data_IF_730914311115
#
_entry.id   IF_730914311115
#
_cell.length_a   1.000
_cell.length_b   1.000
_cell.length_c   1.000
_cell.angle_alpha   90.00
_cell.angle_beta   90.00
_cell.angle_gamma   90.00
#
_symmetry.space_group_name_H-M   'P 1'
#
loop_
_entity.id
_entity.type
_entity.pdbx_description
1 polymer ?
#
# COMPACT_ATOMS: atom_id res chain seq x y z
N UNK A 1 -12.35 22.25 6.30
CA UNK A 1 -11.70 21.50 5.69
C UNK A 1 -11.15 20.34 6.11
N UNK A 2 -10.39 20.26 7.37
CA UNK A 2 -9.95 19.28 7.96
C UNK A 2 -11.04 18.69 8.60
N UNK A 3 -11.75 19.33 9.79
CA UNK A 3 -13.20 18.42 10.01
C UNK A 3 -13.45 17.51 8.55
N UNK A 4 -13.74 17.80 7.65
CA UNK A 4 -14.18 17.17 6.47
C UNK A 4 -13.12 16.01 6.61
N UNK A 5 -12.20 16.49 6.26
CA UNK A 5 -11.35 15.51 6.08
C UNK A 5 -11.21 14.19 7.34
N UNK A 6 -11.23 14.80 8.69
CA UNK A 6 -11.27 13.72 9.49
C UNK A 6 -12.48 12.83 9.40
N UNK A 7 -13.65 13.26 9.36
CA UNK A 7 -14.99 12.42 9.14
C UNK A 7 -14.67 11.57 8.13
N UNK A 8 -14.12 12.24 6.66
CA UNK A 8 -14.09 10.91 5.58
C UNK A 8 -13.48 9.58 6.37
N UNK A 9 -12.65 10.30 6.66
CA UNK A 9 -11.34 9.21 7.11
C UNK A 9 -11.97 7.91 8.53
N UNK A 10 -12.91 9.14 9.40
CA UNK A 10 -13.58 8.03 10.53
C UNK A 10 -14.88 7.24 9.60
N UNK A 11 -15.30 7.79 8.88
CA UNK A 11 -16.09 7.33 8.35
C UNK A 11 -15.74 5.64 7.58
N UNK A 12 -14.32 5.85 6.77
CA UNK A 12 -13.88 4.33 6.02
C UNK A 12 -13.47 3.86 7.72
N UNK A 13 -13.08 3.94 8.52
CA UNK A 13 -12.41 3.15 9.55
C UNK A 13 -13.64 2.42 10.27
N UNK A 14 -14.76 3.12 10.37
CA UNK A 14 -16.16 2.83 11.04
C UNK A 14 -16.62 1.49 10.24
N UNK A 15 -16.34 1.92 8.48
CA UNK A 15 -16.94 0.77 7.69
C UNK A 15 -15.97 -0.23 7.56
N UNK A 16 -14.85 -0.23 7.72
CA UNK A 16 -13.71 -1.34 7.37
C UNK A 16 -13.94 -2.16 8.85
N UNK A 17 -14.31 -1.72 10.34
CA UNK A 17 -14.35 -2.17 11.08
C UNK A 17 -15.37 -3.13 11.19
N UNK A 18 -17.10 -2.68 10.52
CA UNK A 18 -17.94 -3.77 10.44
C UNK A 18 -18.01 -4.48 9.31
N UNK A 19 -16.95 -4.49 8.52
CA UNK A 19 -16.81 -5.79 7.56
C UNK A 19 -15.36 -6.17 7.71
N UNK A 20 -15.24 -6.83 8.84
CA UNK A 20 -13.49 -7.11 8.97
C UNK A 20 -12.93 -8.05 8.19
N UNK A 21 -13.73 -8.46 7.32
CA UNK A 21 -13.15 -9.61 6.15
C UNK A 21 -11.97 -8.49 5.08
N UNK A 22 -12.77 -7.08 5.05
CA UNK A 22 -11.86 -6.52 4.09
C UNK A 22 -10.49 -6.20 4.73
N UNK A 23 -10.12 -6.17 5.78
CA UNK A 23 -9.07 -5.62 6.57
C UNK A 23 -8.30 -7.32 6.92
N UNK A 24 -8.94 -8.49 7.62
CA UNK A 24 -8.17 -9.34 7.30
C UNK A 24 -7.49 -9.76 6.15
N UNK A 25 -8.39 -10.08 5.00
CA UNK A 25 -7.97 -10.45 3.92
C UNK A 25 -6.47 -10.32 3.55
N UNK A 26 -6.17 -9.33 3.18
CA UNK A 26 -4.91 -8.61 3.12
C UNK A 26 -4.05 -9.52 3.72
N UNK A 27 -4.09 -8.77 5.32
CA UNK A 27 -3.17 -9.41 6.63
C UNK A 27 -3.03 -10.54 6.29
N UNK A 28 -3.68 -11.67 6.11
CA UNK A 28 -3.81 -12.89 6.12
C UNK A 28 -3.35 -13.15 4.68
N UNK A 29 -3.06 -12.96 3.66
CA UNK A 29 -2.41 -12.59 2.35
C UNK A 29 -0.89 -12.55 2.44
N UNK A 30 -0.56 -11.55 3.06
CA UNK A 30 1.25 -11.51 3.85
C UNK A 30 1.50 -12.56 4.94
N UNK A 31 0.77 -12.85 5.77
CA UNK A 31 1.39 -13.50 6.40
C UNK A 31 1.74 -15.19 5.73
N UNK A 32 0.63 -15.42 5.21
CA UNK A 32 0.47 -16.92 4.58
C UNK A 32 1.98 -16.77 3.66
N UNK A 33 2.24 -15.74 2.69
CA UNK A 33 3.38 -16.00 1.54
C UNK A 33 4.45 -15.75 2.64
N UNK A 34 4.65 -15.35 3.97
CA UNK A 34 5.96 -14.92 4.72
C UNK A 34 6.45 -16.13 5.44
N UNK A 35 5.11 -16.56 5.52
CA UNK A 35 5.40 -18.08 6.42
C UNK A 35 5.64 -19.30 5.41
N UNK A 36 4.83 -19.13 4.19
CA UNK A 36 5.02 -20.30 3.57
C UNK A 36 6.32 -20.12 2.68
N UNK A 37 7.23 -19.28 2.33
CA UNK A 37 8.59 -18.92 1.82
C UNK A 37 9.23 -19.63 2.24
N UNK A 38 9.81 -19.55 3.79
CA UNK A 38 11.11 -19.78 4.34
C UNK A 38 10.59 -21.51 4.74
N UNK A 39 9.53 -22.20 4.55
CA UNK A 39 8.48 -23.47 4.91
C UNK A 39 9.17 -24.02 3.78
N UNK A 40 9.53 -23.18 2.59
CA UNK A 40 9.46 -24.42 1.37
C UNK A 40 10.71 -24.03 0.77
N UNK A 41 11.62 -23.17 1.41
CA UNK A 41 12.72 -22.94 1.10
C UNK A 41 14.19 -24.07 1.93
N UNK A 42 13.53 -23.43 3.20
CA UNK A 42 13.97 -24.42 4.44
C UNK A 42 14.67 -23.27 5.45
N UNK A 43 14.85 -23.71 6.47
CA UNK A 43 15.69 -22.78 7.66
C UNK A 43 16.98 -22.27 7.05
N UNK A 44 17.69 -22.00 6.57
CA UNK A 44 19.01 -22.05 5.96
C UNK A 44 19.09 -19.87 6.25
N UNK A 45 19.37 -19.51 7.61
CA UNK A 45 19.09 -18.46 7.63
C UNK A 45 20.32 -17.39 6.89
N UNK A 46 21.23 -17.78 6.15
CA UNK A 46 21.72 -17.42 5.07
C UNK A 46 21.14 -16.90 3.66
N UNK A 47 20.37 -18.24 3.36
CA UNK A 47 19.74 -17.55 2.31
C UNK A 47 18.30 -17.11 2.77
N UNK A 48 17.95 -17.05 3.52
CA UNK A 48 16.57 -16.17 4.31
C UNK A 48 16.97 -14.76 4.01
N UNK A 49 18.34 -14.37 4.89
CA UNK A 49 18.64 -13.02 4.24
C UNK A 49 18.29 -12.46 3.53
N UNK A 50 19.33 -13.41 2.68
CA UNK A 50 19.61 -12.72 1.33
C UNK A 50 18.36 -12.32 0.12
N UNK A 51 17.23 -12.83 0.59
CA UNK A 51 15.67 -13.35 -0.11
C UNK A 51 14.77 -12.49 0.72
N UNK A 52 14.86 -12.34 1.61
CA UNK A 52 14.27 -11.63 2.43
C UNK A 52 13.43 -9.71 2.01
N UNK A 53 14.18 -9.21 1.77
CA UNK A 53 14.16 -7.88 1.06
C UNK A 53 12.60 -8.16 0.10
N UNK A 54 12.84 -9.62 -1.34
CA UNK A 54 12.33 -9.48 -2.40
C UNK A 54 11.02 -10.44 -1.85
N UNK A 55 10.68 -11.65 -0.24
CA UNK A 55 9.47 -12.10 0.17
C UNK A 55 8.66 -10.84 0.78
N UNK A 56 9.68 -9.83 1.61
CA UNK A 56 8.59 -8.44 2.02
C UNK A 56 7.81 -7.94 0.99
N UNK A 57 9.05 -7.56 -0.08
CA UNK A 57 7.84 -6.17 -0.74
C UNK A 57 7.30 -7.04 -1.57
N UNK A 58 7.11 -8.31 -2.28
CA UNK A 58 6.40 -9.17 -3.17
C UNK A 58 4.93 -9.20 -2.29
N UNK A 59 5.36 -9.59 -0.41
CA UNK A 59 4.29 -9.94 0.12
C UNK A 59 3.43 -8.55 0.06
N UNK A 60 3.55 -7.49 0.67
CA UNK A 60 3.36 -6.07 0.69
C UNK A 60 2.69 -5.65 -0.51
N UNK A 61 3.57 -5.90 -1.58
CA UNK A 61 2.55 -5.23 -2.70
C UNK A 61 1.34 -6.01 -3.53
N UNK A 62 1.62 -7.69 -3.01
CA UNK A 62 0.07 -8.57 -3.27
C UNK A 62 -0.74 -8.02 -2.65
N UNK A 63 -0.16 -8.02 -1.11
CA UNK A 63 -1.48 -7.71 -0.21
C UNK A 63 -2.23 -6.29 -0.31
N UNK A 64 -0.96 -5.37 -0.88
CA UNK A 64 -1.91 -3.87 -0.90
C UNK A 64 -2.87 -3.92 -2.04
N UNK A 65 -2.45 -4.63 -3.44
CA UNK A 65 -3.58 -5.12 -4.66
C UNK A 65 -4.52 -5.48 -4.72
N UNK A 66 -4.55 -6.54 -3.61
CA UNK A 66 -6.04 -6.96 -2.78
C UNK A 66 -6.66 -5.90 -2.16
N UNK A 67 -6.49 -4.96 -1.39
CA UNK A 67 -7.21 -4.25 -1.33
C UNK A 67 -7.30 -2.87 -1.77
N UNK A 68 -6.48 -2.25 -2.43
CA UNK A 68 -6.68 -1.45 -3.51
C UNK A 68 -7.74 -1.62 -4.31
N UNK A 69 -8.26 -3.03 -4.67
CA UNK A 69 -9.20 -2.87 -5.72
C UNK A 69 -10.61 -2.12 -4.79
N UNK A 70 -10.49 -2.36 -3.60
CA UNK A 70 -12.10 -2.15 -3.18
C UNK A 70 -12.42 -0.54 -2.76
N UNK A 71 -11.13 0.12 -2.44
CA UNK A 71 -10.90 1.42 -2.42
C UNK A 71 -12.13 2.44 -3.20
N UNK A 72 -12.19 2.49 -4.20
CA UNK A 72 -13.40 3.55 -4.99
C UNK A 72 -14.79 2.72 -4.93
N UNK A 73 -14.29 0.42 -5.77
CA UNK A 73 -15.19 0.22 -6.15
C UNK A 73 -16.55 -0.32 -5.24
N UNK A 74 -16.63 -0.44 -3.89
CA UNK A 74 -17.35 -0.58 -2.84
C UNK A 74 -18.37 1.01 -3.07
N UNK A 75 -17.79 1.78 -2.66
CA UNK A 75 -18.74 3.05 -2.32
C UNK A 75 -18.97 3.34 -4.16
N UNK A 76 -18.58 2.79 -5.08
CA UNK A 76 -19.03 3.15 -6.31
C UNK A 76 -20.16 2.49 -6.45
N UNK A 77 -20.47 0.82 -5.95
CA UNK A 77 -21.41 -0.28 -6.11
C UNK A 77 -22.36 0.23 -5.43
N UNK A 78 -22.84 1.59 -4.26
CA UNK A 78 -23.81 1.39 -3.60
C UNK A 78 -23.94 2.51 -4.04
N UNK A 79 -23.37 3.63 -5.04
CA UNK A 79 -23.84 4.59 -5.35
C UNK A 79 -23.29 6.04 -4.39
N UNK A 80 -22.55 5.45 -3.32
CA UNK A 80 -21.92 6.81 -2.84
C UNK A 80 -21.24 7.66 -2.57
N UNK A 81 -20.03 6.69 -4.01
CA UNK A 81 -18.37 7.27 -4.64
C UNK A 81 -19.59 8.89 -5.97
N UNK A 82 -20.37 8.70 -6.18
CA UNK A 82 -21.32 9.68 -7.04
C UNK A 82 -21.54 11.12 -5.80
N UNK A 83 -22.71 10.62 -4.76
CA UNK A 83 -22.71 11.61 -3.97
C UNK A 83 -21.51 12.39 -3.20
N UNK A 84 -20.07 11.71 -3.08
CA UNK A 84 -18.90 12.02 -2.36
C UNK A 84 -18.70 13.17 -3.65
N UNK A 85 -18.81 13.01 -4.76
CA UNK A 85 -18.41 13.99 -6.11
C UNK A 85 -19.32 14.72 -6.11
N UNK A 86 -20.05 14.74 -5.38
CA UNK A 86 -21.17 15.99 -5.32
C UNK A 86 -21.19 16.95 -4.52
N UNK A 87 -20.31 16.34 -3.81
CA UNK A 87 -20.73 17.29 -2.11
C UNK A 87 -19.83 18.66 -2.16
N UNK A 88 -19.87 19.73 -1.59
CA UNK A 88 -19.11 20.88 -1.88
C UNK A 88 -17.83 20.99 -0.98
N UNK A 89 -17.25 19.75 -0.75
CA UNK A 89 -15.70 19.99 -0.77
C UNK A 89 -14.91 19.66 -2.21
N UNK A 90 -13.50 19.96 -2.00
CA UNK A 90 -12.51 19.64 -2.99
C UNK A 90 -12.51 18.21 -3.21
N UNK A 91 -12.90 17.33 -4.53
CA UNK A 91 -12.34 16.24 -4.77
C UNK A 91 -11.37 15.45 -4.46
N UNK A 92 -9.91 16.57 -4.36
CA UNK A 92 -8.85 16.28 -4.27
C UNK A 92 -8.64 15.62 -2.60
N UNK A 93 -9.34 16.81 -1.94
CA UNK A 93 -8.84 16.25 -0.27
C UNK A 93 -10.14 14.64 -0.37
N UNK A 94 -11.38 14.60 -0.74
CA UNK A 94 -12.08 13.08 -0.36
C UNK A 94 -11.33 12.26 -0.67
N UNK A 95 -10.51 12.15 -2.06
CA UNK A 95 -9.94 11.00 -2.46
C UNK A 95 -8.42 10.74 -1.13
N UNK A 96 -7.78 12.12 -0.92
CA UNK A 96 -6.52 11.97 0.00
C UNK A 96 -7.08 11.40 1.32
N UNK A 97 -8.19 11.95 1.39
CA UNK A 97 -9.02 11.30 3.34
C UNK A 97 -8.87 10.01 2.87
N UNK A 98 -9.68 9.12 1.18
CA UNK A 98 -9.78 7.57 1.06
C UNK A 98 -8.73 6.92 1.25
N UNK A 99 -7.36 7.08 0.68
CA UNK A 99 -5.85 6.73 0.44
C UNK A 99 -5.67 6.47 2.04
N UNK A 100 -5.42 7.54 2.45
CA UNK A 100 -4.91 7.78 3.95
C UNK A 100 -5.73 6.69 4.93
N UNK A 101 -6.70 6.79 4.78
CA UNK A 101 -7.58 5.57 5.88
C UNK A 101 -7.30 4.13 5.61
N UNK A 102 -7.07 4.12 4.02
CA UNK A 102 -6.60 2.77 3.13
C UNK A 102 -5.44 2.19 4.20
N UNK A 103 -4.00 3.35 3.51
CA UNK A 103 -3.11 3.16 4.16
C UNK A 103 -3.29 3.01 5.89
N UNK A 104 -4.10 3.24 6.48
CA UNK A 104 -4.03 3.02 8.09
C UNK A 104 -4.90 1.55 8.10
N UNK A 105 -5.56 1.19 7.28
CA UNK A 105 -6.42 -0.30 7.50
C UNK A 105 -5.38 -1.48 7.21
N UNK A 106 -4.36 -1.22 6.10
CA UNK A 106 -3.87 -1.90 5.47
C UNK A 106 -1.98 -1.97 5.59
N UNK A 107 -1.54 -0.66 5.19
CA UNK A 107 0.09 -0.50 5.37
C UNK A 107 0.45 -0.52 7.13
N UNK A 108 -0.70 0.30 7.81
CA UNK A 108 -0.12 0.00 9.64
C UNK A 108 0.11 -1.07 10.17
N UNK A 109 -0.84 -2.06 10.08
CA UNK A 109 -1.14 -3.56 10.56
C UNK A 109 -0.33 -3.81 9.88
N UNK A 110 0.33 -3.95 8.62
CA UNK A 110 1.91 -4.92 8.15
C UNK A 110 2.59 -4.38 8.72
N UNK A 111 3.03 -2.96 8.92
CA UNK A 111 4.09 -2.25 9.70
C UNK A 111 4.10 -3.12 10.99
N UNK A 112 3.01 -3.45 11.81
CA UNK A 112 2.52 -3.95 13.17
C UNK A 112 3.24 -5.43 13.44
N UNK A 113 3.03 -6.09 11.81
CA UNK A 113 2.95 -7.90 11.74
C UNK A 113 4.74 -7.69 11.31
N UNK A 114 5.25 -6.60 11.31
CA UNK A 114 6.95 -6.70 10.61
C UNK A 114 7.71 -7.55 12.10
N UNK A 115 7.61 -7.19 13.17
CA UNK A 115 8.27 -8.04 13.82
C UNK A 115 8.39 -9.25 14.04
N UNK A 116 7.30 -10.34 13.18
CA UNK A 116 7.24 -11.49 13.42
C UNK A 116 7.72 -11.74 11.90
N UNK A 117 8.35 -11.13 11.28
CA UNK A 117 8.88 -11.19 9.73
C UNK A 117 10.38 -11.49 10.11
N UNK A 118 11.06 -10.48 10.98
CA UNK A 118 12.44 -10.47 12.12
C UNK A 118 12.54 -11.80 12.33
N UNK A 119 11.65 -12.41 13.26
CA UNK A 119 11.58 -13.96 13.77
C UNK A 119 11.42 -14.89 12.57
N UNK A 120 11.23 -14.94 11.39
CA UNK A 120 10.47 -15.64 10.77
C UNK A 120 11.70 -15.80 9.34
N UNK A 121 12.56 -14.90 9.17
CA UNK A 121 13.54 -14.76 8.55
C UNK A 121 14.81 -14.49 8.76
N UNK A 122 14.50 -14.61 10.03
CA UNK A 122 15.84 -14.65 10.92
C UNK A 122 16.71 -12.97 10.48
N UNK A 123 16.11 -12.08 10.81
CA UNK A 123 17.01 -10.55 10.70
C UNK A 123 16.98 -10.51 11.53
N UNK A 124 18.61 -9.69 11.87
CA UNK A 124 19.00 -8.92 12.70
C UNK A 124 18.81 -7.69 12.91
N UNK A 125 18.79 -6.54 13.92
CA UNK A 125 17.75 -5.44 14.82
C UNK A 125 17.81 -4.29 12.94
N UNK A 126 18.93 -4.00 12.53
CA UNK A 126 19.22 -2.95 11.57
C UNK A 126 18.58 -3.49 10.61
N UNK A 127 18.70 -4.32 9.94
CA UNK A 127 17.87 -4.84 9.12
C UNK A 127 16.52 -4.84 9.13
N UNK A 128 15.87 -5.55 9.88
CA UNK A 128 13.89 -4.97 10.89
C UNK A 128 13.83 -3.53 11.02
N UNK A 129 14.88 -2.82 11.32
CA UNK A 129 14.64 -1.64 11.17
C UNK A 129 14.39 -1.16 9.90
N UNK A 130 15.24 -1.42 8.89
CA UNK A 130 15.56 -1.00 7.30
C UNK A 130 14.02 -1.34 7.08
N UNK A 131 13.21 -2.68 7.36
CA UNK A 131 12.04 -3.28 6.95
C UNK A 131 10.84 -2.05 7.14
N UNK A 132 11.29 -2.01 8.32
CA UNK A 132 10.13 -1.08 9.33
C UNK A 132 10.56 0.30 8.10
N UNK A 133 11.00 0.79 8.46
CA UNK A 133 11.37 2.34 7.24
C UNK A 133 10.55 2.21 6.29
N UNK A 134 11.22 1.75 5.49
CA UNK A 134 11.04 1.56 4.20
C UNK A 134 9.59 0.76 3.65
N UNK A 135 9.12 -0.06 4.35
CA UNK A 135 7.26 -0.28 4.59
C UNK A 135 6.44 1.16 4.72
N UNK A 136 7.21 1.87 6.07
CA UNK A 136 6.26 3.02 6.40
C UNK A 136 6.40 4.15 5.66
N UNK A 137 7.00 3.92 4.40
CA UNK A 137 7.24 5.21 3.45
C UNK A 137 7.17 4.46 2.51
N UNK A 138 7.39 3.72 1.67
CA UNK A 138 7.10 2.64 0.53
C UNK A 138 5.03 2.22 0.47
N UNK A 139 5.02 1.75 1.32
CA UNK A 139 3.67 1.44 1.87
C UNK A 139 2.49 2.39 1.06
N UNK A 140 2.99 3.50 2.00
CA UNK A 140 1.65 4.61 1.46
C UNK A 140 2.26 5.37 0.11
N UNK A 141 3.03 5.42 -0.16
CA UNK A 141 3.68 5.96 -1.87
C UNK A 141 2.92 4.82 -2.86
N UNK A 142 2.95 3.48 -2.74
CA UNK A 142 2.08 2.31 -3.20
C UNK A 142 0.23 2.86 -3.12
N UNK A 143 -0.03 3.24 -1.98
CA UNK A 143 -1.25 3.23 -1.93
C UNK A 143 -1.48 4.57 -2.95
N UNK A 144 -0.68 5.51 -2.93
CA UNK A 144 -1.12 6.99 -3.65
C UNK A 144 -1.15 6.26 -5.40
N UNK A 145 -0.19 5.94 -5.37
CA UNK A 145 0.08 5.32 -6.95
C UNK A 145 -1.21 4.38 -7.75
N UNK A 146 -1.14 3.32 -6.49
CA UNK A 146 -2.35 2.33 -6.68
C UNK A 146 -3.64 3.06 -6.98
N UNK A 147 -4.60 3.48 -6.11
CA UNK A 147 -5.10 4.86 -6.17
C UNK A 147 -5.84 5.66 -7.72
N UNK A 148 -4.59 5.39 -8.41
CA UNK A 148 -4.75 6.39 -9.80
C UNK A 148 -5.22 5.09 -10.82
N UNK A 149 -4.62 4.26 -10.84
CA UNK A 149 -5.10 2.76 -11.59
C UNK A 149 -6.62 2.32 -11.34
N UNK A 150 -6.45 1.98 -9.52
CA UNK A 150 -8.36 1.69 -9.55
C UNK A 150 -9.27 2.97 -9.88
N UNK A 151 -9.14 3.96 -9.97
CA UNK A 151 -9.64 5.50 -10.40
C UNK A 151 -10.25 4.79 -11.36
N UNK A 152 -9.07 5.01 -12.31
CA UNK A 152 -9.58 4.68 -13.49
C UNK A 152 -9.91 3.89 -14.19
N UNK A 153 -9.84 2.62 -12.91
CA UNK A 153 -10.72 1.05 -13.43
C UNK A 153 -12.53 0.92 -13.23
N UNK A 154 -12.74 2.29 -12.53
CA UNK A 154 -13.80 1.89 -11.05
C UNK A 154 -15.17 1.23 -11.65
N UNK A 155 -15.39 1.56 -13.23
CA UNK A 155 -16.44 1.80 -13.78
C UNK A 155 -16.60 0.17 -14.77
N UNK A 156 -15.34 -0.47 -14.94
CA UNK A 156 -15.18 -1.62 -15.69
C UNK A 156 -15.16 -3.04 -14.26
N UNK A 157 -16.16 -3.37 -15.20
CA UNK A 157 -16.52 -4.92 -14.78
C UNK A 157 -14.68 -6.07 -14.13
N UNK A 158 -13.90 -5.86 -15.10
CA UNK A 158 -12.58 -6.93 -14.46
C UNK A 158 -11.63 -5.50 -14.39
N UNK A 159 -11.82 -4.21 -13.58
CA UNK A 159 -10.73 -3.60 -13.22
C UNK A 159 -9.25 -3.96 -12.60
N UNK A 160 -9.85 -5.03 -12.12
CA UNK A 160 -8.47 -5.57 -11.06
C UNK A 160 -7.16 -5.85 -12.24
N UNK A 161 -7.59 -6.79 -13.37
CA UNK A 161 -6.04 -6.89 -14.50
C UNK A 161 -5.57 -6.06 -15.32
N UNK A 162 -6.73 -4.83 -15.34
CA UNK A 162 -6.23 -3.49 -16.32
C UNK A 162 -5.34 -2.30 -15.15
N UNK A 163 -5.26 -2.48 -13.62
CA UNK A 163 -5.32 -1.84 -12.56
C UNK A 163 -3.68 -2.55 -12.53
N UNK A 164 -3.47 -4.06 -12.20
CA UNK A 164 -1.96 -4.66 -12.19
C UNK A 164 -0.90 -4.42 -13.69
N UNK A 165 -1.55 -4.35 -14.70
CA UNK A 165 -0.66 -3.89 -16.35
C UNK A 165 -0.34 -1.98 -16.17
N UNK A 166 -1.54 -1.61 -15.56
CA UNK A 166 -1.11 0.06 -15.70
C UNK A 166 -0.05 0.52 -14.41
N UNK A 167 -0.47 -0.63 -13.37
CA UNK A 167 0.63 0.07 -12.23
C UNK A 167 1.75 -0.23 -11.69
N UNK A 168 1.89 -1.92 -11.99
CA UNK A 168 2.82 -2.85 -11.53
C UNK A 168 4.09 -1.84 -12.67
N UNK A 169 4.47 -1.13 -13.84
CA UNK A 169 5.83 -0.35 -14.24
C UNK A 169 6.02 0.87 -13.29
N UNK A 170 4.84 1.82 -12.53
CA UNK A 170 5.02 2.30 -11.74
C UNK A 170 5.45 2.13 -10.08
N UNK A 171 5.02 0.81 -9.75
CA UNK A 171 5.60 0.30 -8.61
C UNK A 171 7.23 -0.14 -8.68
N UNK A 172 7.85 0.05 -9.42
CA UNK A 172 9.05 -0.85 -9.85
C UNK A 172 9.74 -0.24 -8.81
N UNK A 173 10.00 1.32 -9.69
CA UNK A 173 10.88 2.11 -8.67
C UNK A 173 10.66 2.16 -6.95
N UNK A 174 9.26 2.27 -6.24
CA UNK A 174 9.18 1.51 -5.28
C UNK A 174 10.15 0.61 -4.68
N UNK A 175 10.08 -0.48 -5.40
CA UNK A 175 10.42 -1.87 -4.65
C UNK A 175 11.49 -1.91 -5.23
N UNK A 176 12.33 -1.50 -5.76
CA UNK A 176 13.74 -1.24 -6.33
C UNK A 176 14.55 -0.38 -5.07
N UNK A 177 13.91 0.91 -4.93
CA UNK A 177 14.61 1.42 -3.83
C UNK A 177 14.33 1.02 -2.48
N UNK A 178 13.33 0.49 -1.99
CA UNK A 178 13.14 -0.40 -0.83
C UNK A 178 13.78 -1.73 -0.69
N UNK A 179 13.86 -2.26 -1.95
CA UNK A 179 14.56 -3.73 -1.18
C UNK A 179 15.98 -3.50 -1.12
N UNK A 180 16.35 -2.49 -2.06
CA UNK A 180 18.09 -1.71 -1.91
C UNK A 180 18.54 -1.01 -0.77
N UNK A 181 17.77 -0.27 0.19
CA UNK A 181 17.28 -0.36 1.40
C UNK A 181 17.82 -1.28 2.40
N UNK A 182 16.67 -2.27 2.03
CA UNK A 182 16.64 -3.87 3.00
C UNK A 182 18.48 -4.55 2.43
N UNK A 183 18.89 -4.50 1.32
CA UNK A 183 19.63 -4.78 1.19
C UNK A 183 21.03 -4.24 1.78
N UNK A 184 21.51 -3.30 1.69
CA UNK A 184 22.29 -2.46 2.11
C UNK A 184 22.56 -2.11 3.61
N UNK A 185 21.00 -2.28 4.40
CA UNK A 185 21.15 -2.57 6.00
C UNK A 185 21.31 -4.05 6.06
N UNK A 186 21.33 -4.84 5.50
CA UNK A 186 21.76 -6.57 5.41
C UNK A 186 23.88 -6.32 5.62
N UNK A 187 23.84 -5.68 4.86
CA UNK A 187 25.65 -5.07 4.57
C UNK A 187 26.01 -4.15 5.41
N UNK A 188 25.78 -4.08 6.25
CA UNK A 188 25.96 -2.76 7.59
C UNK A 188 26.42 -1.69 6.61
N UNK A 189 25.64 -1.10 5.45
CA UNK A 189 26.09 -0.11 4.71
C UNK A 189 25.18 0.86 4.69
N UNK A 190 25.42 2.47 4.96
CA UNK A 190 24.10 3.16 5.09
C UNK A 190 23.26 3.34 3.70
N UNK A 191 21.66 3.45 4.47
CA UNK A 191 20.76 3.27 3.33
C UNK A 191 19.66 4.37 3.21
N UNK A 192 20.64 5.49 3.83
CA UNK A 192 19.75 7.27 3.68
C UNK A 192 18.99 7.49 2.58
N UNK A 193 20.04 7.43 1.51
CA UNK A 193 20.11 7.71 0.10
C UNK A 193 18.59 7.02 -0.55
N UNK A 194 18.81 5.74 -0.10
CA UNK A 194 17.21 4.53 -0.90
C UNK A 194 16.21 5.56 0.08
N UNK A 195 16.11 5.37 1.28
CA UNK A 195 14.79 6.21 2.09
C UNK A 195 14.70 7.78 1.31
N UNK A 196 15.61 8.45 1.17
CA UNK A 196 15.53 9.95 0.81
C UNK A 196 15.00 9.80 -0.45
N UNK A 197 14.99 8.66 -1.27
CA UNK A 197 14.71 8.48 -2.74
C UNK A 197 13.01 7.68 -2.32
N UNK A 198 12.82 7.38 -1.21
CA UNK A 198 11.40 6.89 -1.54
C UNK A 198 10.78 7.47 -0.93
N UNK A 199 11.32 8.73 0.31
CA UNK A 199 10.59 9.70 0.91
C UNK A 199 10.13 10.88 -0.51
N UNK A 200 11.37 10.52 -1.43
CA UNK A 200 11.24 12.03 -2.37
C UNK A 200 9.72 11.34 -3.24
N UNK A 201 9.91 10.37 -4.16
CA UNK A 201 8.19 9.13 -4.01
C UNK A 201 7.19 9.51 -3.57
N UNK A 202 6.99 9.51 -2.18
CA UNK A 202 5.82 9.60 -1.62
C UNK A 202 5.34 11.12 -1.56
N UNK A 203 6.48 12.03 -1.13
CA UNK A 203 6.34 13.23 -1.30
C UNK A 203 5.56 13.79 -2.82
N UNK A 204 6.05 13.60 -3.89
CA UNK A 204 5.54 13.76 -4.89
C UNK A 204 4.07 12.61 -5.45
N UNK A 205 3.87 11.62 -4.47
CA UNK A 205 3.17 10.84 -4.86
C UNK A 205 1.95 11.54 -4.20
N UNK A 206 2.11 12.02 -3.16
CA UNK A 206 1.22 12.75 -2.94
C UNK A 206 0.48 13.71 -2.52
N UNK A 207 1.20 14.64 -3.31
CA UNK A 207 1.01 15.97 -3.50
C UNK A 207 0.31 15.73 -4.94
N UNK A 208 0.44 14.39 -5.93
CA UNK A 208 0.37 14.65 -7.56
C UNK A 208 -1.14 14.04 -7.86
N UNK A 209 -0.77 12.68 -6.93
CA UNK A 209 -1.92 11.28 -7.36
C UNK A 209 -3.28 12.26 -6.99
N UNK A 210 -3.57 12.79 -6.02
CA UNK A 210 -4.75 13.31 -5.33
C UNK A 210 -5.37 14.28 -6.52
N UNK A 211 -5.03 15.05 -7.35
CA UNK A 211 -5.48 15.44 -8.77
C UNK A 211 -5.73 14.44 -9.66
N UNK A 212 -4.80 13.61 -10.02
CA UNK A 212 -4.58 12.44 -11.17
C UNK A 212 -5.27 11.84 -10.75
N UNK A 213 -6.34 11.30 -9.57
CA UNK A 213 -7.16 10.37 -9.28
C UNK A 213 -8.50 10.93 -9.07
N UNK A 214 -8.56 12.58 -8.99
CA UNK A 214 -9.84 13.35 -9.03
C UNK A 214 -9.91 13.51 -10.73
N UNK A 215 -9.52 13.73 -11.24
CA UNK A 215 -9.82 12.87 -12.69
C UNK A 215 -10.46 12.47 -13.29
N UNK A 216 -9.35 10.94 -12.94
CA UNK A 216 -9.86 9.74 -13.28
C UNK A 216 -10.98 9.25 -13.00
N UNK A 217 -11.78 9.36 -11.58
CA UNK A 217 -12.48 9.54 -10.88
C UNK A 217 -13.93 9.79 -12.03
N UNK A 218 -13.90 11.46 -12.31
CA UNK A 218 -14.64 11.92 -12.75
C UNK A 218 -14.38 11.61 -14.28
N UNK A 219 -13.99 10.86 -15.35
CA UNK A 219 -13.73 10.24 -16.14
C UNK A 219 -14.54 8.87 -16.68
N UNK A 220 -14.32 8.32 -15.35
CA UNK A 220 -14.76 6.93 -15.57
C UNK A 220 -16.10 6.99 -14.53
N UNK A 221 -16.68 8.04 -14.08
CA UNK A 221 -18.05 7.75 -13.45
C UNK A 221 -18.85 8.24 -14.36
N UNK A 222 -19.05 8.97 -15.16
CA UNK A 222 -19.09 9.61 -16.28
C UNK A 222 -19.91 8.59 -17.33
#
# INVERSE_FOLDING_TARGET
MISSMTTIIRRELLIAFRRQADIFNPLWFFIIVITLFPLSIGPEPNLLARIAAGIVWVAALLSALLSLERLFRDDFQDGALEQMMLMPIPLQLVVLSKVIAHWLLTGLPLILISPLLAVLLSLDFDTWLSVVLTLSVGTPALSFIGAIGVALTVGLQKGGVLLSLLILPLYIPILIFATSAIDAAALGVAYNGQLAVLGAMLMGAMTLTPFAISAALRVSVN
#
